data_IF_647922611661
#
_entry.id   IF_647922611661
#
_cell.length_a   1.000
_cell.length_b   1.000
_cell.length_c   1.000
_cell.angle_alpha   90.00
_cell.angle_beta   90.00
_cell.angle_gamma   90.00
#
_symmetry.space_group_name_H-M   'P 1'
#
loop_
_entity.id
_entity.type
_entity.pdbx_description
1 polymer ?
#
# COMPACT_ATOMS: atom_id res chain seq x y z
N UNK A 1 -12.44 -20.67 -2.20
CA UNK A 1 -12.17 -19.54 -1.31
C UNK A 1 -12.40 -19.32 -0.05
N UNK A 2 -11.75 -19.34 0.94
CA UNK A 2 -11.68 -19.35 1.99
C UNK A 2 -12.28 -17.93 2.46
N UNK A 3 -14.21 -18.37 3.06
CA UNK A 3 -14.78 -16.40 3.52
C UNK A 3 -13.79 -16.21 4.77
N UNK A 4 -13.36 -14.31 4.34
CA UNK A 4 -12.61 -14.21 5.49
C UNK A 4 -12.95 -13.71 6.58
N UNK A 5 -14.15 -14.25 7.48
CA UNK A 5 -15.25 -13.85 8.05
C UNK A 5 -14.62 -14.25 9.57
N UNK A 6 -13.27 -14.22 9.68
CA UNK A 6 -12.40 -14.45 11.12
C UNK A 6 -13.01 -12.97 11.95
N UNK A 7 -13.41 -13.38 13.44
CA UNK A 7 -13.42 -12.20 14.35
C UNK A 7 -12.03 -11.87 14.38
N UNK A 8 -12.38 -10.26 13.77
CA UNK A 8 -10.62 -9.92 13.84
C UNK A 8 -9.84 -9.31 15.22
N UNK A 9 -8.48 -10.03 15.55
CA UNK A 9 -8.57 -8.65 17.47
C UNK A 9 -8.33 -7.59 16.73
N UNK A 10 -9.56 -6.52 17.59
CA UNK A 10 -9.61 -5.12 17.14
C UNK A 10 -8.61 -4.56 18.19
N UNK A 11 -7.56 -3.64 17.95
CA UNK A 11 -6.85 -2.87 18.92
C UNK A 11 -7.16 -1.39 19.02
N UNK A 12 -8.50 -1.47 18.54
CA UNK A 12 -8.57 -0.40 18.74
C UNK A 12 -8.00 1.24 18.51
N UNK A 13 -7.16 0.74 17.05
CA UNK A 13 -6.11 2.05 16.61
C UNK A 13 -6.36 3.28 15.88
N UNK A 14 -8.48 3.75 16.30
CA UNK A 14 -8.68 4.68 15.71
C UNK A 14 -9.50 4.76 14.44
N UNK A 15 -10.63 5.62 14.72
CA UNK A 15 -11.29 5.72 12.94
C UNK A 15 -10.85 6.02 11.60
N UNK A 16 -9.81 6.57 11.81
CA UNK A 16 -9.14 6.63 10.34
C UNK A 16 -7.98 5.49 10.08
N UNK A 17 -7.67 4.71 11.18
CA UNK A 17 -7.25 3.13 10.39
C UNK A 17 -8.52 2.62 10.47
N UNK A 18 -9.37 2.23 10.88
CA UNK A 18 -10.70 1.74 10.23
C UNK A 18 -10.94 2.10 8.77
N UNK A 19 -11.19 2.98 8.58
CA UNK A 19 -11.52 3.90 7.52
C UNK A 19 -10.45 3.19 6.50
N UNK A 20 -9.39 3.13 6.27
CA UNK A 20 -8.37 3.15 5.79
C UNK A 20 -8.36 1.65 5.32
N UNK A 21 -8.48 0.61 6.42
CA UNK A 21 -8.40 -0.65 5.86
C UNK A 21 -9.90 -1.09 5.12
N UNK A 22 -11.28 -0.47 5.30
CA UNK A 22 -12.08 -0.47 4.82
C UNK A 22 -11.80 -0.05 3.39
N UNK A 23 -11.10 0.99 3.20
CA UNK A 23 -11.17 1.01 1.86
C UNK A 23 -10.15 0.23 0.76
N UNK A 24 -9.33 -0.38 1.54
CA UNK A 24 -7.69 -1.46 1.30
C UNK A 24 -9.14 -2.39 0.75
N UNK A 25 -9.23 -3.12 2.07
CA UNK A 25 -10.17 -4.24 1.93
C UNK A 25 -10.92 -4.30 0.16
N UNK A 26 -11.92 -2.95 0.40
CA UNK A 26 -13.17 -2.99 -0.53
C UNK A 26 -11.96 -3.05 -2.19
N UNK A 27 -10.64 -2.27 -2.29
CA UNK A 27 -9.91 -2.58 -3.76
C UNK A 27 -9.36 -3.57 -4.21
N UNK A 28 -8.80 -4.08 -2.61
CA UNK A 28 -8.13 -5.79 -2.91
C UNK A 28 -8.79 -6.66 -3.34
N UNK A 29 -10.46 -6.64 -3.22
CA UNK A 29 -11.41 -7.99 -3.14
C UNK A 29 -12.08 -7.62 -4.44
N UNK A 30 -11.61 -6.13 -5.29
CA UNK A 30 -12.26 -5.93 -6.76
C UNK A 30 -11.37 -6.15 -7.38
N UNK A 31 -10.45 -5.80 -7.06
CA UNK A 31 -9.04 -5.30 -7.90
C UNK A 31 -7.48 -6.71 -7.68
N UNK A 32 -7.55 -7.38 -6.84
CA UNK A 32 -6.11 -7.83 -6.38
C UNK A 32 -6.30 -8.95 -6.29
N UNK A 33 -7.62 -9.52 -5.71
CA UNK A 33 -8.21 -11.09 -5.29
C UNK A 33 -8.37 -11.82 -6.68
N UNK A 34 -9.56 -11.40 -7.35
CA UNK A 34 -9.72 -11.86 -8.68
C UNK A 34 -8.71 -12.68 -9.58
N UNK A 35 -7.77 -11.57 -9.44
CA UNK A 35 -6.37 -12.35 -10.43
C UNK A 35 -5.20 -12.89 -9.61
N UNK A 36 -5.29 -13.14 -8.72
CA UNK A 36 -4.32 -13.68 -7.46
C UNK A 36 -3.43 -14.97 -8.11
N UNK A 37 -4.58 -15.71 -8.57
CA UNK A 37 -3.79 -17.31 -8.94
C UNK A 37 -3.18 -17.09 -10.38
N UNK A 38 -3.88 -16.04 -11.36
CA UNK A 38 -2.98 -15.60 -12.37
C UNK A 38 -1.75 -15.42 -12.29
N UNK A 39 -1.88 -13.92 -11.07
CA UNK A 39 -0.60 -13.16 -10.57
C UNK A 39 0.52 -14.46 -10.43
N UNK A 40 0.34 -15.81 -9.38
CA UNK A 40 0.92 -16.52 -9.09
C UNK A 40 1.42 -17.34 -10.22
N UNK A 41 0.76 -18.06 -11.61
CA UNK A 41 0.97 -18.42 -12.18
C UNK A 41 1.69 -17.92 -13.51
N UNK A 42 1.42 -16.77 -13.81
CA UNK A 42 2.18 -16.14 -14.72
C UNK A 42 3.91 -15.24 -14.40
N UNK A 43 3.78 -15.22 -12.98
CA UNK A 43 4.78 -14.30 -12.28
C UNK A 43 4.88 -13.09 -12.96
N UNK A 44 3.85 -12.21 -13.40
CA UNK A 44 3.69 -11.11 -14.28
C UNK A 44 3.57 -10.31 -13.08
N UNK A 45 3.92 -8.81 -12.78
CA UNK A 45 3.79 -7.88 -12.09
C UNK A 45 2.75 -6.95 -12.46
N UNK A 46 1.27 -7.23 -12.30
CA UNK A 46 0.76 -6.50 -12.58
C UNK A 46 0.86 -4.87 -12.15
N UNK A 47 1.30 -4.53 -13.37
CA UNK A 47 1.73 -2.75 -13.18
C UNK A 47 0.78 -1.61 -13.29
N UNK A 48 -0.69 -2.10 -13.72
CA UNK A 48 -1.94 -1.28 -13.86
C UNK A 48 -2.11 -1.36 -12.03
N UNK A 49 -1.81 -2.23 -11.44
CA UNK A 49 -2.60 -1.63 -9.93
C UNK A 49 -1.95 -0.39 -8.82
N UNK A 50 -0.47 -0.25 -9.92
CA UNK A 50 0.34 0.97 -9.05
C UNK A 50 0.01 2.24 -9.04
N UNK A 51 -0.78 2.89 -9.99
CA UNK A 51 -1.70 4.10 -9.80
C UNK A 51 -2.94 4.32 -9.31
N UNK A 52 -3.86 3.34 -9.58
CA UNK A 52 -4.82 3.38 -8.87
C UNK A 52 -4.30 3.33 -7.11
N UNK A 53 -3.52 2.46 -6.16
CA UNK A 53 -2.48 1.79 -5.12
C UNK A 53 -2.16 3.68 -4.62
N UNK A 54 -1.49 4.19 -5.67
CA UNK A 54 -1.06 5.69 -4.86
C UNK A 54 -1.93 6.74 -5.53
N UNK A 55 -3.72 6.72 -6.13
CA UNK A 55 -4.24 6.89 -5.96
C UNK A 55 -5.50 7.26 -4.86
N UNK A 56 -5.03 6.11 -4.07
CA UNK A 56 -5.59 5.56 -2.45
C UNK A 56 -4.74 6.07 -1.53
N UNK A 57 -3.54 6.55 -1.93
CA UNK A 57 -2.75 7.25 -1.04
C UNK A 57 -1.86 6.13 -0.43
N UNK A 58 -1.99 5.22 -0.62
CA UNK A 58 -1.24 4.27 -0.31
C UNK A 58 0.43 4.14 -0.25
N UNK A 59 0.70 4.18 -1.35
CA UNK A 59 2.51 4.49 -1.13
C UNK A 59 3.05 5.52 -0.52
N UNK A 60 2.39 6.76 -0.45
CA UNK A 60 2.61 7.98 0.91
C UNK A 60 2.32 7.56 2.17
N UNK A 61 1.69 6.64 2.80
CA UNK A 61 1.57 6.67 4.32
C UNK A 61 2.29 6.99 4.98
N UNK A 62 3.36 6.62 5.12
CA UNK A 62 4.31 6.89 5.86
C UNK A 62 5.69 8.69 5.70
N UNK A 63 4.73 9.04 4.23
CA UNK A 63 5.32 10.66 3.93
C UNK A 63 4.39 11.86 4.36
N UNK A 64 4.87 12.62 4.46
CA UNK A 64 4.12 14.08 4.68
C UNK A 64 3.28 14.31 3.51
N UNK A 65 2.76 14.93 3.40
CA UNK A 65 1.56 16.18 2.84
C UNK A 65 2.52 16.77 1.67
N UNK A 66 3.66 17.07 2.35
CA UNK A 66 4.51 17.96 1.42
C UNK A 66 5.13 17.85 0.14
N UNK A 67 5.21 16.15 0.09
CA UNK A 67 5.40 15.20 -0.77
C UNK A 67 4.28 14.56 -1.51
N UNK A 68 3.16 14.82 -1.55
CA UNK A 68 1.98 14.28 -1.38
C UNK A 68 1.16 12.61 -0.85
N UNK A 69 2.21 12.77 0.39
CA UNK A 69 1.95 11.83 1.20
C UNK A 69 0.69 11.95 2.45
N UNK A 70 0.31 10.98 2.75
CA UNK A 70 -1.17 11.14 3.84
C UNK A 70 -0.36 11.12 5.51
N UNK A 71 0.56 10.88 5.73
CA UNK A 71 1.75 11.06 7.45
C UNK A 71 0.48 10.15 7.91
N UNK A 72 0.34 9.16 7.98
CA UNK A 72 -0.63 8.16 8.95
C UNK A 72 0.03 7.17 9.66
N UNK A 73 1.57 7.28 9.26
CA UNK A 73 2.34 6.62 10.02
C UNK A 73 2.84 4.74 9.88
N UNK A 74 3.59 4.03 10.38
CA UNK A 74 4.00 3.07 10.31
C UNK A 74 2.99 1.93 10.57
N UNK A 75 2.25 1.80 11.74
CA UNK A 75 0.97 1.36 11.96
C UNK A 75 -0.07 0.85 10.35
N UNK A 76 -0.77 2.47 9.81
CA UNK A 76 -0.60 2.27 8.76
C UNK A 76 -0.34 1.46 7.56
N UNK A 77 0.44 1.44 7.53
CA UNK A 77 2.04 0.92 6.47
C UNK A 77 1.41 -0.35 6.78
N UNK A 78 1.70 -1.10 8.00
CA UNK A 78 1.49 -2.69 8.23
C UNK A 78 0.43 -3.12 7.86
N UNK A 79 -1.02 -2.31 8.27
CA UNK A 79 -2.20 -2.51 7.73
C UNK A 79 -2.52 -3.02 6.41
N UNK A 80 -1.84 -2.03 5.50
CA UNK A 80 -1.85 -1.92 4.17
C UNK A 80 -1.13 -3.10 3.67
N UNK A 81 0.08 -3.64 4.09
CA UNK A 81 0.83 -4.54 3.70
C UNK A 81 0.35 -5.90 4.19
N UNK A 82 -0.42 -6.04 5.11
CA UNK A 82 -1.05 -6.82 5.86
C UNK A 82 -2.76 -7.55 4.72
N UNK A 83 -3.51 -6.37 4.34
CA UNK A 83 -4.78 -6.10 3.46
C UNK A 83 -4.48 -6.62 2.25
N UNK A 84 -3.25 -6.41 1.53
CA UNK A 84 -2.83 -6.43 0.09
C UNK A 84 -1.99 -7.83 0.01
N UNK A 85 -1.17 -8.50 0.70
CA UNK A 85 -0.92 -9.74 0.92
C UNK A 85 -1.94 -10.11 1.12
N UNK A 86 -3.19 -10.24 2.09
CA UNK A 86 -4.13 -11.46 2.09
C UNK A 86 -4.66 -11.87 0.94
N UNK A 87 -4.59 -10.90 -0.02
CA UNK A 87 -5.11 -11.07 -1.19
C UNK A 87 -4.04 -11.81 -2.65
N UNK A 88 -2.78 -11.33 -2.44
CA UNK A 88 -1.88 -11.97 -3.08
C UNK A 88 -0.02 -11.35 -2.63
N UNK A 89 0.53 -12.49 -1.91
CA UNK A 89 1.71 -12.16 -1.26
C UNK A 89 2.61 -11.28 -2.10
N UNK A 90 2.75 -11.58 -3.70
CA UNK A 90 3.60 -11.25 -4.91
C UNK A 90 3.68 -9.59 -4.83
N UNK A 91 2.23 -9.24 -4.53
CA UNK A 91 1.32 -8.28 -4.56
C UNK A 91 2.10 -7.06 -3.43
N UNK A 92 1.81 -8.07 -2.38
CA UNK A 92 2.32 -7.46 -1.07
C UNK A 92 3.43 -7.04 -0.94
N UNK A 93 4.26 -7.69 -1.44
CA UNK A 93 5.70 -7.54 -1.50
C UNK A 93 6.48 -6.97 -2.00
N UNK A 94 6.11 -6.48 -3.28
CA UNK A 94 6.30 -5.47 -4.01
C UNK A 94 5.67 -3.93 -3.88
N UNK A 95 4.52 -4.19 -3.17
CA UNK A 95 3.88 -2.98 -2.37
C UNK A 95 4.95 -2.90 -1.34
N UNK A 96 4.91 -3.36 -0.16
CA UNK A 96 5.96 -3.17 0.84
C UNK A 96 7.14 -2.59 0.59
N UNK A 97 8.39 -3.52 -1.08
CA UNK A 97 9.57 -2.80 -1.36
C UNK A 97 9.35 -1.56 -2.22
N UNK A 98 8.31 -0.93 -2.68
CA UNK A 98 7.84 0.04 -3.17
C UNK A 98 7.66 1.26 -1.87
N UNK A 99 6.52 0.96 -1.06
CA UNK A 99 6.11 1.96 -0.23
C UNK A 99 7.25 2.20 0.79
N UNK A 100 7.82 0.88 1.12
CA UNK A 100 8.49 1.38 2.89
C UNK A 100 10.26 1.05 2.41
N UNK A 101 10.51 0.10 1.82
CA UNK A 101 12.06 0.15 1.31
C UNK A 101 12.83 1.38 0.30
N UNK A 102 11.87 1.50 -0.72
CA UNK A 102 12.22 2.81 -1.75
C UNK A 102 11.69 4.22 -0.84
N UNK A 103 10.53 4.23 -1.10
CA UNK A 103 9.57 5.76 -0.57
C UNK A 103 10.45 6.07 0.52
N UNK A 104 9.88 5.48 1.86
CA UNK A 104 10.10 5.73 3.17
C UNK A 104 11.67 5.74 3.38
N UNK A 105 12.65 5.28 2.72
CA UNK A 105 14.27 5.16 2.47
C UNK A 105 14.20 6.89 2.23
N UNK A 106 13.81 7.15 1.12
CA UNK A 106 14.45 8.54 0.28
C UNK A 106 13.80 9.71 1.31
N UNK A 107 12.44 9.02 2.21
CA UNK A 107 12.06 10.08 2.92
C UNK A 107 12.69 10.77 3.94
N UNK A 108 13.01 9.58 4.56
CA UNK A 108 13.99 9.94 5.59
C UNK A 108 15.36 9.87 5.65
N UNK A 109 16.14 9.87 4.76
CA UNK A 109 17.60 10.04 4.24
C UNK A 109 17.68 10.87 3.43
N UNK A 110 17.38 11.21 2.24
CA UNK A 110 17.29 11.91 1.05
C UNK A 110 17.53 13.42 1.91
N UNK A 111 18.31 14.38 1.38
CA UNK A 111 18.26 15.20 0.92
C UNK A 111 17.20 16.30 0.29
N UNK A 112 16.91 17.23 0.35
CA UNK A 112 15.37 18.36 0.24
C UNK A 112 15.45 17.91 -1.77
N UNK A 113 16.44 18.44 -1.98
CA UNK A 113 16.69 18.47 -3.66
C UNK A 113 15.59 17.00 -3.96
N UNK A 114 16.52 15.79 -3.49
CA UNK A 114 16.53 14.41 -3.67
C UNK A 114 15.15 13.96 -3.23
N UNK A 115 14.24 14.52 -2.31
CA UNK A 115 13.36 14.38 -1.93
C UNK A 115 11.89 14.91 -2.82
N UNK A 116 12.30 16.38 -3.02
CA UNK A 116 11.54 16.84 -4.03
C UNK A 116 11.57 16.41 -5.16
N UNK A 117 12.58 16.24 -6.00
CA UNK A 117 12.72 15.38 -7.37
C UNK A 117 11.74 14.06 -7.98
N UNK A 118 11.99 12.82 -6.29
CA UNK A 118 11.74 11.89 -6.38
C UNK A 118 10.32 11.58 -5.47
N UNK A 119 9.99 11.75 -4.72
CA UNK A 119 8.64 11.60 -4.13
C UNK A 119 7.30 11.46 -4.64
N UNK A 120 7.32 12.70 -5.20
CA UNK A 120 5.93 12.81 -5.36
C UNK A 120 5.37 11.71 -6.52
N UNK A 121 6.29 11.27 -7.81
CA UNK A 121 5.95 10.38 -8.52
C UNK A 121 5.79 9.22 -8.47
N UNK A 122 6.69 8.98 -7.09
CA UNK A 122 7.03 7.78 -6.63
C UNK A 122 5.42 7.29 -5.47
N UNK A 123 4.51 8.40 -4.74
CA UNK A 123 3.81 8.02 -3.93
C UNK A 123 2.75 8.17 -4.81
N UNK A 124 2.56 8.83 -6.05
CA UNK A 124 1.26 8.72 -7.43
C UNK A 124 1.36 7.48 -8.26
N UNK A 125 2.07 6.82 -8.19
CA UNK A 125 2.57 5.34 -8.90
C UNK A 125 2.69 5.50 -10.44
N UNK A 126 3.21 6.77 -10.67
CA UNK A 126 3.67 7.35 -12.46
C UNK A 126 5.16 6.29 -12.86
#
# INVERSE_FOLDING_TARGET
>A
MLSNSYPMLQFNLGEDIDMMRDSIRKFVDEKIMPRADEIDRTDTFPRDLWQPLGELGLHGLTVSEAYGGVALGYTAQAIAVEEISRASASVGLSYGAHSNLCINQIYRWGNDAQKQKYLPKLVSGE
#
